data_IF_380459309036
#
_entry.id   IF_380459309036
#
_cell.length_a   1.000
_cell.length_b   1.000
_cell.length_c   1.000
_cell.angle_alpha   90.00
_cell.angle_beta   90.00
_cell.angle_gamma   90.00
#
_symmetry.space_group_name_H-M   'P 1'
#
loop_
_entity.id
_entity.type
_entity.pdbx_description
1 polymer ?
#
# COMPACT_ATOMS: atom_id res chain seq x y z
N UNK A 1 -9.27 7.49 12.52
CA UNK A 1 -9.20 6.04 13.57
C UNK A 1 -10.87 5.81 14.23
N UNK A 2 -11.09 7.11 15.12
CA UNK A 2 -12.49 7.39 15.41
C UNK A 2 -13.50 5.86 14.94
N UNK A 3 -13.56 5.14 13.82
CA UNK A 3 -14.91 4.39 13.33
C UNK A 3 -14.45 3.08 13.39
N UNK A 4 -12.98 2.60 13.27
CA UNK A 4 -12.57 1.09 13.21
C UNK A 4 -12.79 0.47 14.45
N UNK A 5 -13.05 0.79 15.80
CA UNK A 5 -13.67 0.03 17.31
C UNK A 5 -15.58 -0.10 16.93
N UNK A 6 -16.03 0.55 15.71
CA UNK A 6 -17.41 0.40 15.70
C UNK A 6 -17.53 -0.67 14.28
N UNK A 7 -16.55 -1.07 13.46
CA UNK A 7 -17.00 -1.93 12.63
C UNK A 7 -17.35 -3.09 12.94
N UNK A 8 -18.33 -3.62 12.32
CA UNK A 8 -19.38 -4.75 12.37
C UNK A 8 -18.55 -6.15 12.83
N UNK A 9 -17.50 -6.27 11.95
CA UNK A 9 -16.58 -7.25 11.07
C UNK A 9 -15.25 -6.71 12.64
N UNK A 10 -15.41 -7.25 13.69
CA UNK A 10 -14.96 -7.47 14.82
C UNK A 10 -13.24 -7.83 14.33
N UNK A 11 -13.26 -9.22 13.92
CA UNK A 11 -11.86 -9.69 13.63
C UNK A 11 -10.86 -8.93 12.51
N UNK A 12 -11.40 -8.22 11.60
CA UNK A 12 -10.64 -7.26 10.41
C UNK A 12 -10.64 -6.12 11.56
N UNK A 13 -11.23 -5.54 12.19
CA UNK A 13 -11.46 -4.31 12.99
C UNK A 13 -9.54 -4.56 14.28
N UNK A 14 -9.87 -5.76 14.66
CA UNK A 14 -8.57 -6.18 15.41
C UNK A 14 -7.73 -6.02 15.01
N UNK A 15 -7.66 -6.80 13.37
CA UNK A 15 -6.85 -7.11 12.75
C UNK A 15 -6.00 -5.62 12.26
N UNK A 16 -6.77 -4.72 11.92
CA UNK A 16 -6.42 -3.36 11.27
C UNK A 16 -5.91 -2.76 12.41
N UNK A 17 -6.30 -2.69 13.33
CA UNK A 17 -5.77 -1.39 14.68
C UNK A 17 -4.41 -2.11 14.84
N UNK A 18 -4.37 -3.56 15.45
CA UNK A 18 -2.80 -3.88 15.87
C UNK A 18 -2.00 -3.57 14.84
N UNK A 19 -2.55 -3.11 13.17
CA UNK A 19 -0.92 -2.97 12.36
C UNK A 19 -0.92 -1.57 12.02
N UNK A 20 -1.87 -0.96 12.04
CA UNK A 20 -1.78 0.47 12.12
C UNK A 20 -0.98 0.90 13.45
N UNK A 21 -1.19 0.59 14.99
CA UNK A 21 -0.61 0.38 15.82
C UNK A 21 1.13 0.35 15.58
N UNK A 22 1.24 -1.28 15.11
CA UNK A 22 3.16 -1.77 14.49
C UNK A 22 3.80 -0.23 13.85
N UNK A 23 2.88 0.05 12.25
CA UNK A 23 3.25 1.50 11.41
C UNK A 23 3.69 2.39 12.66
N UNK A 24 2.77 2.94 13.13
CA UNK A 24 2.99 3.98 14.20
C UNK A 24 4.10 3.99 14.84
N UNK A 25 4.34 2.78 15.60
CA UNK A 25 5.51 2.31 16.43
C UNK A 25 6.61 2.64 15.25
N UNK A 26 6.70 2.29 14.26
CA UNK A 26 8.09 2.19 13.18
C UNK A 26 8.28 3.69 12.74
N UNK A 27 7.23 4.16 12.05
CA UNK A 27 7.55 5.48 11.68
C UNK A 27 7.41 6.64 13.06
N UNK A 28 7.22 5.98 14.06
CA UNK A 28 7.32 7.09 15.61
C UNK A 28 9.06 7.91 15.28
N UNK A 29 9.54 9.01 15.39
CA UNK A 29 10.27 10.17 14.81
C UNK A 29 11.54 9.82 13.51
N UNK A 30 10.50 9.18 12.32
CA UNK A 30 10.91 9.03 10.88
C UNK A 30 10.18 10.41 10.61
N UNK A 31 10.64 12.10 10.49
CA UNK A 31 10.28 12.57 9.35
C UNK A 31 10.84 13.19 8.01
N UNK A 32 9.99 12.70 6.81
CA UNK A 32 10.61 12.55 5.60
C UNK A 32 10.34 13.86 5.19
N UNK A 33 10.93 14.59 3.84
CA UNK A 33 10.25 15.76 3.03
C UNK A 33 9.36 15.41 2.36
N UNK A 34 7.85 15.68 2.52
CA UNK A 34 6.42 15.69 2.05
C UNK A 34 7.10 15.85 0.40
N UNK A 35 6.69 15.62 -0.94
CA UNK A 35 6.59 15.71 -2.16
C UNK A 35 5.34 15.45 -2.82
N UNK A 36 5.16 15.87 -3.75
CA UNK A 36 3.86 15.22 -4.45
C UNK A 36 3.94 14.21 -4.97
N UNK A 37 3.13 13.44 -4.42
CA UNK A 37 2.37 11.75 -4.63
C UNK A 37 1.19 11.48 -5.33
N UNK A 38 1.30 10.65 -5.61
CA UNK A 38 0.08 10.16 -6.64
C UNK A 38 -1.05 9.49 -5.53
N UNK A 39 -0.89 8.87 -4.75
CA UNK A 39 -1.74 8.01 -3.88
C UNK A 39 -2.52 7.01 -3.89
N UNK A 40 -2.49 6.86 -5.24
CA UNK A 40 -2.97 5.57 -6.04
C UNK A 40 -2.91 4.99 -7.50
N UNK A 41 -1.67 4.85 -7.22
CA UNK A 41 -0.89 4.05 -8.16
C UNK A 41 -1.07 3.22 -8.68
N UNK A 42 -1.92 2.57 -9.39
CA UNK A 42 -2.41 1.21 -9.86
C UNK A 42 -2.31 0.96 -11.34
N UNK A 43 -2.33 -0.68 -11.38
CA UNK A 43 -1.99 -1.04 -13.20
C UNK A 43 -2.57 -0.15 -14.34
N UNK A 44 -4.77 0.24 -13.74
CA UNK A 44 -5.41 0.61 -14.41
C UNK A 44 -5.05 2.05 -14.26
N UNK A 45 -4.31 2.73 -13.79
CA UNK A 45 -3.96 4.16 -13.67
C UNK A 45 -2.38 4.29 -14.52
N UNK A 46 -2.41 3.23 -14.91
CA UNK A 46 -0.77 2.98 -16.13
C UNK A 46 -1.05 2.41 -17.31
N UNK A 47 -1.00 3.74 -18.17
CA UNK A 47 -1.10 3.13 -20.05
C UNK A 47 0.28 3.13 -20.65
N UNK A 48 0.99 1.76 -21.16
CA UNK A 48 2.08 1.28 -21.57
C UNK A 48 1.86 1.51 -23.37
N UNK A 49 2.15 2.11 -24.29
CA UNK A 49 2.10 2.23 -25.59
C UNK A 49 3.00 0.93 -26.30
N UNK A 50 2.51 0.70 -27.03
CA UNK A 50 3.28 -0.12 -27.83
C UNK A 50 4.73 0.18 -28.00
N UNK A 51 4.80 1.72 -28.14
CA UNK A 51 6.58 2.48 -28.51
C UNK A 51 7.11 2.53 -27.08
N UNK A 52 6.79 1.76 -25.75
CA UNK A 52 7.36 1.87 -24.58
C UNK A 52 6.71 3.00 -24.01
N UNK A 53 6.43 4.00 -24.39
CA UNK A 53 5.85 5.44 -24.13
C UNK A 53 4.60 5.15 -22.78
N UNK A 54 5.34 5.65 -21.10
CA UNK A 54 4.13 5.35 -20.07
C UNK A 54 3.79 6.52 -19.67
N UNK A 55 2.29 6.20 -19.71
CA UNK A 55 1.41 7.46 -19.20
C UNK A 55 0.58 6.97 -17.62
N UNK A 56 0.71 8.14 -17.05
CA UNK A 56 -0.03 8.04 -15.69
C UNK A 56 -0.95 8.65 -15.32
N UNK A 57 -2.14 7.75 -15.52
CA UNK A 57 -3.36 8.20 -15.13
C UNK A 57 -4.20 8.81 -13.33
N UNK A 58 -5.49 9.09 -13.33
CA UNK A 58 -6.05 8.70 -12.08
C UNK A 58 -5.46 9.77 -11.27
N UNK A 59 -4.91 11.42 -11.16
CA UNK A 59 -4.46 12.23 -10.11
C UNK A 59 -5.73 12.77 -9.20
N UNK A 60 -6.30 12.22 -8.94
CA UNK A 60 -7.68 12.88 -8.05
C UNK A 60 -7.16 12.58 -6.73
N UNK A 61 -6.12 11.65 -6.70
CA UNK A 61 -5.66 11.62 -5.18
C UNK A 61 -4.31 12.19 -4.84
N UNK A 62 -3.93 13.20 -5.99
CA UNK A 62 -2.59 14.36 -5.79
C UNK A 62 -2.50 14.98 -4.52
N UNK A 63 -1.51 14.41 -3.82
CA UNK A 63 -1.38 15.34 -2.22
C UNK A 63 0.28 15.68 -2.41
N UNK A 64 0.44 16.21 -1.41
CA UNK A 64 1.95 16.68 -0.86
C UNK A 64 2.04 15.46 0.62
N UNK A 65 2.51 14.67 0.57
CA UNK A 65 2.99 13.60 1.41
C UNK A 65 4.09 12.61 1.29
N UNK A 66 4.50 11.85 2.26
CA UNK A 66 5.68 11.09 2.31
C UNK A 66 5.88 9.99 1.00
N UNK A 67 7.07 9.97 0.25
CA UNK A 67 7.33 9.78 -0.61
C UNK A 67 7.76 8.29 -0.82
N UNK A 68 7.72 7.72 0.32
CA UNK A 68 7.72 6.39 0.74
C UNK A 68 6.85 5.39 1.18
N UNK A 69 5.91 6.28 1.50
CA UNK A 69 4.12 5.22 1.32
C UNK A 69 4.06 5.72 -0.11
N UNK A 70 4.08 6.59 -1.30
CA UNK A 70 3.28 6.39 -2.31
C UNK A 70 4.14 5.26 -3.20
N UNK A 71 5.44 4.85 -2.52
CA UNK A 71 6.24 3.73 -3.10
C UNK A 71 5.58 2.34 -2.65
N UNK A 72 5.31 2.80 -1.20
CA UNK A 72 4.53 1.45 -0.74
C UNK A 72 3.25 1.13 -1.34
N UNK A 73 2.09 2.13 -1.44
CA UNK A 73 1.15 2.11 -2.77
C UNK A 73 0.95 1.62 -4.17
N UNK A 74 2.53 2.58 -4.93
CA UNK A 74 2.28 1.41 -5.72
C UNK A 74 3.09 0.47 -6.09
N UNK A 75 3.60 -0.21 -4.79
CA UNK A 75 4.11 -1.55 -4.92
C UNK A 75 2.49 -2.43 -4.27
N UNK A 76 1.86 -2.04 -3.84
CA UNK A 76 0.32 -2.88 -3.56
C UNK A 76 -0.47 -2.68 -4.77
N UNK A 77 -0.14 -1.76 -6.01
CA UNK A 77 -1.24 -1.55 -6.74
C UNK A 77 -0.56 -2.21 -7.91
N UNK A 78 1.02 -2.09 -8.17
CA UNK A 78 1.79 -2.68 -9.30
C UNK A 78 2.69 -4.44 -8.89
N UNK A 79 3.03 -4.49 -7.94
CA UNK A 79 3.90 -5.60 -7.66
C UNK A 79 3.09 -7.03 -7.02
N UNK A 80 2.02 -6.92 -7.48
CA UNK A 80 1.12 -7.91 -6.92
C UNK A 80 0.81 -9.19 -7.97
N UNK A 81 0.14 -10.11 -7.37
CA UNK A 81 -0.69 -11.03 -8.39
C UNK A 81 -1.80 -11.59 -7.74
N UNK A 82 -2.94 -12.18 -7.72
CA UNK A 82 -3.68 -12.88 -7.16
C UNK A 82 -4.24 -11.90 -5.29
N UNK A 83 -3.56 -11.10 -5.07
CA UNK A 83 -3.16 -10.74 -4.05
C UNK A 83 -2.30 -10.93 -3.04
N UNK A 84 -1.27 -11.21 -3.67
CA UNK A 84 0.17 -11.64 -3.43
C UNK A 84 1.20 -11.04 -4.20
N UNK A 85 2.44 -10.65 -3.10
CA UNK A 85 3.53 -9.95 -3.38
C UNK A 85 4.03 -10.57 -4.52
N UNK A 86 4.30 -10.39 -5.54
CA UNK A 86 5.65 -10.69 -6.47
C UNK A 86 6.82 -10.06 -6.30
N UNK A 87 7.74 -10.45 -5.65
CA UNK A 87 9.16 -10.36 -5.42
C UNK A 87 9.89 -9.94 -6.87
N UNK A 88 9.56 -10.44 -8.15
CA UNK A 88 10.63 -9.66 -8.72
C UNK A 88 9.39 -8.36 -9.84
N UNK A 89 8.67 -8.12 -9.46
CA UNK A 89 7.86 -7.35 -9.91
C UNK A 89 8.06 -6.00 -9.08
N UNK A 90 8.38 -6.38 -7.62
CA UNK A 90 8.87 -5.26 -6.46
C UNK A 90 10.34 -5.11 -7.09
N UNK A 91 10.89 -5.75 -6.94
CA UNK A 91 12.73 -5.59 -7.63
C UNK A 91 12.55 -4.58 -8.75
N UNK A 92 11.96 -4.76 -9.91
CA UNK A 92 11.46 -4.04 -11.08
C UNK A 92 11.31 -2.72 -10.58
N UNK A 93 9.96 -2.13 -9.91
CA UNK A 93 9.85 -1.40 -9.45
C UNK A 93 10.88 -0.29 -8.66
N UNK A 94 11.30 -0.92 -7.58
CA UNK A 94 12.52 -0.54 -6.85
C UNK A 94 13.60 -0.04 -7.70
N UNK A 95 14.10 -0.98 -8.90
CA UNK A 95 15.52 -0.24 -9.49
C UNK A 95 14.87 0.29 -10.84
N UNK A 96 13.77 0.45 -10.77
CA UNK A 96 13.48 2.03 -11.79
C UNK A 96 13.14 3.31 -10.62
N UNK A 97 13.15 3.09 -9.63
CA UNK A 97 12.50 4.21 -8.73
C UNK A 97 13.62 4.35 -8.50
N UNK A 98 14.98 4.00 -7.86
CA UNK A 98 15.94 3.80 -7.23
C UNK A 98 17.13 4.79 -8.60
N UNK A 99 17.10 4.22 -9.70
CA UNK A 99 17.72 5.01 -10.64
C UNK A 99 17.17 6.57 -11.12
N UNK A 100 16.62 6.95 -10.19
CA UNK A 100 16.37 8.75 -10.13
C UNK A 100 16.12 8.84 -8.94
N UNK A 101 15.52 8.37 -7.92
CA UNK A 101 15.88 8.87 -6.28
C UNK A 101 16.08 7.94 -5.28
N UNK A 102 17.46 7.67 -5.39
CA UNK A 102 17.90 6.40 -4.56
C UNK A 102 17.35 6.71 -3.25
N UNK A 103 17.47 5.12 -2.55
CA UNK A 103 16.73 4.67 -1.22
C UNK A 103 18.24 5.45 -0.38
N UNK A 104 17.60 5.95 0.58
CA UNK A 104 18.65 5.53 1.91
C UNK A 104 18.43 4.60 2.39
N UNK A 105 19.62 4.07 3.44
CA UNK A 105 19.53 2.51 4.20
C UNK A 105 18.15 2.52 5.10
N UNK A 106 17.80 3.80 5.56
CA UNK A 106 17.14 3.83 6.73
C UNK A 106 15.84 3.40 5.62
N UNK A 107 15.55 4.28 4.66
CA UNK A 107 14.06 3.70 3.83
C UNK A 107 13.80 2.87 3.57
N UNK A 108 14.95 2.14 2.83
CA UNK A 108 15.30 0.42 2.22
C UNK A 108 14.55 -0.17 3.54
N UNK A 109 15.04 0.30 4.63
CA UNK A 109 14.72 -0.98 5.87
C UNK A 109 13.16 -0.75 6.13
N UNK A 110 12.63 0.70 6.14
CA UNK A 110 11.30 1.03 6.52
C UNK A 110 10.27 0.87 5.59
N UNK A 111 10.78 0.46 4.04
CA UNK A 111 9.79 0.60 2.89
C UNK A 111 8.75 -0.97 3.26
N UNK A 112 9.04 -1.98 3.62
CA UNK A 112 8.48 -3.08 3.75
C UNK A 112 7.04 -2.98 5.09
N UNK A 113 7.58 -1.97 5.78
CA UNK A 113 6.32 -1.45 6.46
C UNK A 113 5.34 -0.46 6.50
N UNK A 114 6.11 0.31 5.30
CA UNK A 114 4.82 1.50 4.64
C UNK A 114 4.00 0.61 3.35
N UNK A 115 4.61 -0.23 2.73
CA UNK A 115 4.22 -1.45 1.86
C UNK A 115 2.78 -1.56 2.52
N UNK A 116 3.61 -2.09 4.29
CA UNK A 116 2.04 -2.76 4.56
C UNK A 116 0.99 -1.62 4.99
N UNK A 117 1.67 -0.30 5.36
CA UNK A 117 0.73 0.94 5.84
C UNK A 117 -0.43 1.05 4.45
N UNK A 118 0.35 1.31 3.27
CA UNK A 118 -0.73 1.31 2.14
C UNK A 118 -1.71 0.11 1.73
N UNK A 119 -1.05 -0.95 2.25
CA UNK A 119 -2.42 -1.94 2.13
C UNK A 119 -2.83 -1.88 3.53
N UNK A 120 -3.40 -1.51 4.64
CA UNK A 120 -3.99 -1.39 5.52
C UNK A 120 -4.86 0.05 4.80
N UNK A 121 -4.84 1.27 4.32
CA UNK A 121 -4.82 2.10 3.56
C UNK A 121 -6.53 1.69 2.55
N UNK A 122 -6.05 0.96 2.25
CA UNK A 122 -6.68 0.15 0.89
C UNK A 122 -7.97 -0.82 1.44
N UNK A 123 -7.32 -1.58 2.39
CA UNK A 123 -7.68 -2.69 3.67
C UNK A 123 -9.60 -1.34 3.73
N UNK A 124 -9.08 -0.48 4.67
CA UNK A 124 -9.78 0.12 5.50
C UNK A 124 -10.67 0.73 4.69
N UNK A 125 -10.23 1.09 3.16
CA UNK A 125 -10.92 2.13 1.82
C UNK A 125 -12.11 0.66 1.03
N UNK A 126 -11.48 0.14 0.80
CA UNK A 126 -12.60 -1.00 0.55
C UNK A 126 -13.57 -1.67 1.85
N UNK A 127 -13.33 -1.47 3.03
CA UNK A 127 -14.17 -2.33 3.61
C UNK A 127 -14.89 -1.20 4.14
N UNK A 128 -14.71 0.42 4.28
CA UNK A 128 -15.59 1.60 4.29
C UNK A 128 -16.69 1.37 3.50
N UNK A 129 -15.77 1.48 2.20
CA UNK A 129 -16.71 1.92 1.11
C UNK A 129 -17.34 0.54 1.07
N UNK A 130 -17.79 -0.55 1.40
CA UNK A 130 -18.53 -1.77 0.47
C UNK A 130 -19.67 -2.34 1.54
N UNK A 131 -19.14 -2.09 3.39
CA UNK A 131 -19.87 -2.27 3.99
C UNK A 131 -20.38 -1.28 5.02
N UNK A 132 -19.97 0.21 4.83
CA UNK A 132 -20.58 1.01 5.70
C UNK A 132 -20.91 2.36 4.73
N UNK A 133 -20.43 2.93 3.64
CA UNK A 133 -20.79 3.96 2.95
C UNK A 133 -22.20 3.76 2.12
N UNK A 134 -21.58 2.60 1.20
CA UNK A 134 -22.12 2.54 -0.15
C UNK A 134 -22.31 0.62 0.13
N UNK A 135 -23.19 -0.16 0.81
CA UNK A 135 -23.16 -1.42 1.08
C UNK A 135 -23.60 -2.13 0.13
N UNK A 136 -22.55 -3.13 -0.11
CA UNK A 136 -22.60 -3.79 -1.84
C UNK A 136 -22.20 -5.63 -1.04
N UNK A 137 -23.01 -6.68 -1.34
CA UNK A 137 -22.65 -7.60 -0.56
C UNK A 137 -21.81 -8.47 -1.27
N UNK A 138 -21.88 -8.25 -2.78
CA UNK A 138 -20.67 -8.99 -3.76
C UNK A 138 -19.41 -8.27 -3.61
N UNK A 139 -19.09 -7.22 -2.77
CA UNK A 139 -18.26 -6.99 -2.27
C UNK A 139 -17.48 -6.27 -1.26
N UNK A 140 -19.04 -6.71 -0.31
CA UNK A 140 -18.11 -6.94 1.33
C UNK A 140 -16.57 -7.07 1.55
N UNK A 141 -16.33 -8.59 1.03
CA UNK A 141 -15.34 -9.34 1.37
C UNK A 141 -13.71 -8.62 0.65
N UNK A 142 -13.96 -7.61 0.04
CA UNK A 142 -12.74 -7.79 -1.19
C UNK A 142 -11.67 -7.48 -0.10
N UNK A 143 -11.91 -6.60 0.91
CA UNK A 143 -10.76 -6.22 1.96
C UNK A 143 -9.70 -7.60 2.53
N UNK A 144 -10.24 -8.45 2.47
CA UNK A 144 -9.49 -9.54 2.73
C UNK A 144 -8.50 -9.78 1.83
N UNK A 145 -8.26 -9.78 0.89
CA UNK A 145 -7.17 -9.39 -0.32
C UNK A 145 -6.44 -8.50 0.32
N UNK A 146 -6.55 -7.48 0.93
CA UNK A 146 -5.06 -7.15 1.73
C UNK A 146 -4.49 -7.47 2.94
N UNK A 147 -5.49 -8.27 3.37
CA UNK A 147 -4.91 -9.55 4.77
C UNK A 147 -3.67 -10.17 4.09
N UNK A 148 -4.37 -11.20 3.03
CA UNK A 148 -3.77 -11.89 2.15
C UNK A 148 -2.45 -11.56 1.63
N UNK A 149 -2.59 -10.27 0.95
CA UNK A 149 -1.28 -9.51 0.54
C UNK A 149 -0.62 -9.18 2.10
N UNK A 150 -0.80 -8.82 3.31
CA UNK A 150 -0.28 -8.00 4.22
C UNK A 150 1.11 -9.38 4.71
N UNK A 151 0.19 -10.35 4.85
CA UNK A 151 1.00 -11.72 5.41
C UNK A 151 2.38 -12.35 3.97
N UNK A 152 1.82 -12.10 3.20
CA UNK A 152 2.55 -12.28 2.27
C UNK A 152 3.83 -11.36 1.73
N UNK A 153 3.81 -9.96 2.22
CA UNK A 153 5.11 -9.54 2.50
C UNK A 153 5.85 -9.23 3.84
N UNK A 154 4.86 -10.00 5.08
CA UNK A 154 5.54 -10.34 6.12
C UNK A 154 6.64 -11.62 5.99
N UNK A 155 5.71 -12.69 5.02
CA UNK A 155 6.51 -13.88 4.50
C UNK A 155 7.87 -13.16 4.22
N UNK A 156 7.59 -12.64 3.05
CA UNK A 156 8.90 -12.61 2.01
C UNK A 156 10.17 -11.53 3.03
N UNK A 157 9.80 -10.48 3.92
CA UNK A 157 10.25 -10.04 4.95
C UNK A 157 11.22 -10.83 5.85
N UNK A 158 10.58 -11.52 6.54
CA UNK A 158 11.12 -12.54 7.66
C UNK A 158 11.93 -13.42 6.87
N UNK A 159 12.06 -13.70 5.87
CA UNK A 159 13.22 -15.02 5.39
C UNK A 159 14.56 -14.12 4.85
N UNK A 160 14.52 -13.03 5.38
CA UNK A 160 15.99 -12.05 4.70
C UNK A 160 16.35 -11.82 6.07
N UNK A 161 16.41 -12.25 7.61
CA UNK A 161 16.89 -11.90 8.26
C UNK A 161 17.51 -13.35 9.46
#
# INVERSE_FOLDING_TARGET
MAEIPRFADRDFAIWLSSWLDRVQSVEAGRERRSTVVHGDLFADNVVVRQDGHLSVLGWETISLDDPLLDLGMAAVGLAQEAGILVAARLDALLSGYQDIAPLSEEDAAALPMEIVHAALIIAFHRYYRHNIRFPDPAKSSIHNEMIQFVDSVEKATSLQG
#
